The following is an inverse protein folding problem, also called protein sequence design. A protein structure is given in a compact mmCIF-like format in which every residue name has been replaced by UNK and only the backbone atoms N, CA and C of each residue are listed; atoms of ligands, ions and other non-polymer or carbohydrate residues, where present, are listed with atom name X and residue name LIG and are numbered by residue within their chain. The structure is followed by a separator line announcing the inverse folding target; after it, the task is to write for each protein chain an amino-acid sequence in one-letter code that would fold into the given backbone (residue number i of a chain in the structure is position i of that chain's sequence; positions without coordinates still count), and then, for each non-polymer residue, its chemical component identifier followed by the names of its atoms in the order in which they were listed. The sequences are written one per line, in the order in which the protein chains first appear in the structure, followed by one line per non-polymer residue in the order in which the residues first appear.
data_IF_804659994734
#
_entry.id   IF_804659994734
#
_cell.length_a   1.000
_cell.length_b   1.000
_cell.length_c   1.000
_cell.angle_alpha   90.00
_cell.angle_beta   90.00
_cell.angle_gamma   90.00
#
_symmetry.space_group_name_H-M   'P 1'
#
loop_
_entity.id
_entity.type
_entity.pdbx_description
1 polymer ?
#
# COMPACT_ATOMS: atom_id res chain seq x y z
N UNK A 1 17.27 -23.06 -25.69
CA UNK A 1 16.16 -23.35 -24.88
C UNK A 1 15.01 -23.00 -25.28
N UNK A 2 14.58 -22.60 -26.30
CA UNK A 2 13.50 -21.52 -26.60
C UNK A 2 12.90 -22.12 -27.91
N UNK A 3 12.46 -23.55 -27.98
CA UNK A 3 12.03 -24.38 -29.43
C UNK A 3 10.45 -25.02 -28.88
N UNK A 4 10.14 -24.88 -27.58
CA UNK A 4 8.79 -25.47 -27.51
C UNK A 4 7.76 -24.58 -26.50
N UNK A 5 7.70 -23.44 -26.81
CA UNK A 5 6.44 -22.56 -26.68
C UNK A 5 5.37 -22.24 -27.46
N UNK A 6 3.90 -22.88 -26.92
CA UNK A 6 3.21 -22.18 -28.26
C UNK A 6 3.18 -20.47 -28.01
N UNK A 7 2.57 -19.91 -29.10
CA UNK A 7 2.49 -18.74 -29.97
C UNK A 7 1.77 -17.85 -28.56
N UNK A 8 0.97 -18.19 -27.86
CA UNK A 8 0.10 -17.66 -27.06
C UNK A 8 0.99 -17.51 -25.98
N UNK A 9 1.44 -18.87 -25.02
CA UNK A 9 2.46 -18.50 -24.09
C UNK A 9 3.63 -16.82 -24.50
N UNK A 10 3.90 -17.02 -25.81
CA UNK A 10 5.26 -15.59 -26.29
C UNK A 10 4.19 -14.43 -25.85
N UNK A 11 3.34 -14.51 -26.11
CA UNK A 11 2.39 -13.09 -26.10
C UNK A 11 2.43 -12.51 -24.63
N UNK A 12 1.54 -13.94 -23.77
CA UNK A 12 1.52 -13.25 -22.55
C UNK A 12 2.94 -13.09 -21.65
N UNK A 13 4.02 -14.01 -21.92
CA UNK A 13 5.23 -13.96 -21.42
C UNK A 13 5.61 -11.97 -21.90
N UNK A 14 5.29 -11.86 -23.14
CA UNK A 14 5.58 -10.41 -23.58
C UNK A 14 4.81 -9.48 -22.93
N UNK A 15 3.66 -9.68 -22.43
CA UNK A 15 3.10 -8.63 -21.73
C UNK A 15 3.58 -8.76 -20.30
N UNK A 16 3.60 -9.89 -19.84
CA UNK A 16 4.38 -10.18 -18.35
C UNK A 16 6.00 -8.82 -18.03
N UNK A 17 6.50 -8.95 -19.39
CA UNK A 17 8.05 -8.35 -19.66
C UNK A 17 7.58 -7.32 -19.33
N UNK A 18 6.57 -6.50 -20.36
CA UNK A 18 6.00 -4.70 -20.35
C UNK A 18 5.45 -4.13 -19.07
N UNK A 19 4.71 -4.99 -18.53
CA UNK A 19 4.28 -4.61 -17.26
C UNK A 19 5.12 -4.69 -16.37
N UNK A 20 6.32 -5.37 -16.21
CA UNK A 20 7.23 -5.20 -15.48
C UNK A 20 8.28 -4.23 -15.62
N UNK A 21 8.71 -4.03 -16.65
CA UNK A 21 9.54 -2.76 -17.31
C UNK A 21 8.51 -1.50 -16.92
N UNK A 22 7.19 -1.44 -17.41
CA UNK A 22 6.52 -0.13 -16.97
C UNK A 22 6.59 0.16 -15.51
N UNK A 23 6.69 -1.16 -14.63
CA UNK A 23 6.40 -0.88 -13.19
C UNK A 23 8.12 -0.30 -12.40
N UNK A 24 8.93 -1.44 -13.27
CA UNK A 24 10.97 -0.50 -12.25
C UNK A 24 10.34 0.78 -12.87
N UNK A 25 9.90 1.75 -14.14
CA UNK A 25 10.34 2.23 -14.51
C UNK A 25 9.36 3.73 -13.72
N UNK A 26 8.30 3.38 -13.54
CA UNK A 26 6.87 4.33 -12.69
C UNK A 26 7.58 4.36 -10.95
N UNK A 27 8.66 3.50 -10.72
CA UNK A 27 9.08 3.25 -9.42
C UNK A 27 10.75 3.41 -9.40
N UNK A 28 11.42 4.66 -9.74
CA UNK A 28 12.96 4.59 -9.30
C UNK A 28 13.80 5.15 -8.41
N UNK A 29 14.06 3.94 -7.52
CA UNK A 29 14.39 2.91 -6.21
C UNK A 29 15.71 4.52 -5.96
N UNK A 30 16.68 5.07 -7.05
CA UNK A 30 17.59 5.69 -7.00
C UNK A 30 17.32 6.74 -8.11
N UNK A 31 17.26 8.39 -7.41
CA UNK A 31 17.46 9.51 -8.54
C UNK A 31 18.33 10.54 -7.79
N UNK A 32 18.79 10.90 -9.24
CA UNK A 32 20.07 12.09 -9.51
C UNK A 32 19.39 13.26 -9.19
N UNK A 33 19.99 14.11 -7.89
CA UNK A 33 19.37 15.15 -7.43
C UNK A 33 19.74 16.11 -8.79
N UNK A 34 19.65 17.39 -8.73
CA UNK A 34 20.30 18.85 -9.03
C UNK A 34 21.73 18.76 -8.96
N UNK A 35 22.38 18.31 -7.85
CA UNK A 35 23.69 18.50 -7.60
C UNK A 35 24.53 17.26 -8.06
N UNK A 36 24.26 16.60 -8.76
CA UNK A 36 24.93 15.00 -9.49
C UNK A 36 24.86 13.91 -8.71
N UNK A 37 24.55 14.40 -7.21
CA UNK A 37 24.23 13.06 -6.24
C UNK A 37 23.25 12.05 -6.50
N UNK A 38 23.69 10.49 -5.69
CA UNK A 38 22.70 9.88 -6.04
C UNK A 38 21.85 10.09 -4.63
N UNK A 39 20.35 9.93 -4.75
CA UNK A 39 19.96 9.67 -3.64
C UNK A 39 18.88 8.42 -3.51
N UNK A 40 18.82 7.38 -2.74
CA UNK A 40 18.05 6.42 -2.73
C UNK A 40 16.86 6.89 -2.00
N UNK A 41 15.56 6.87 -2.60
CA UNK A 41 14.78 6.92 -2.16
C UNK A 41 14.02 5.46 -1.50
N UNK A 42 13.71 5.73 -0.26
CA UNK A 42 12.63 5.10 0.78
C UNK A 42 11.38 5.26 0.93
N UNK A 43 10.57 4.51 0.34
CA UNK A 43 8.94 4.45 0.34
C UNK A 43 8.45 4.25 2.07
N UNK A 44 9.74 3.55 2.60
CA UNK A 44 9.17 3.06 4.34
C UNK A 44 8.29 4.59 5.16
N UNK A 45 8.11 4.42 6.06
CA UNK A 45 7.83 5.59 7.00
C UNK A 45 8.62 5.64 8.30
N UNK A 46 9.50 6.42 8.15
CA UNK A 46 10.70 6.76 9.34
C UNK A 46 10.39 7.77 10.69
N UNK A 47 10.49 7.19 12.00
CA UNK A 47 10.29 7.92 12.78
C UNK A 47 10.68 9.25 12.76
N UNK A 48 11.49 9.87 12.04
CA UNK A 48 12.04 11.05 12.01
C UNK A 48 11.24 11.96 11.47
N UNK A 49 9.94 11.06 10.41
CA UNK A 49 9.07 11.99 9.51
C UNK A 49 7.74 12.33 9.97
N UNK A 50 7.41 11.93 10.94
CA UNK A 50 6.03 11.76 11.66
C UNK A 50 5.84 13.25 12.74
N UNK A 51 4.90 13.65 12.31
CA UNK A 51 4.21 15.17 12.61
C UNK A 51 4.56 15.30 14.50
N UNK A 52 5.30 15.93 14.93
CA UNK A 52 5.00 16.08 16.45
C UNK A 52 3.74 15.93 17.05
N UNK A 53 3.21 14.71 18.08
CA UNK A 53 2.28 14.56 18.40
C UNK A 53 1.79 15.88 19.48
N UNK A 54 0.25 16.05 19.67
CA UNK A 54 -0.39 17.56 20.79
C UNK A 54 -0.37 16.94 21.91
N UNK A 55 -0.11 18.15 22.72
CA UNK A 55 0.20 17.71 23.66
C UNK A 55 -1.16 17.00 24.99
N UNK A 56 -0.97 16.31 25.83
CA UNK A 56 -2.03 15.47 26.25
C UNK A 56 -2.30 14.20 25.10
N UNK A 57 -2.20 13.60 24.27
CA UNK A 57 -2.48 12.70 23.24
C UNK A 57 -1.79 11.59 23.86
N UNK A 58 -2.03 10.32 24.64
CA UNK A 58 -1.65 9.21 25.12
C UNK A 58 -0.85 8.21 24.18
N UNK A 59 0.56 8.58 24.00
CA UNK A 59 1.06 7.67 22.83
C UNK A 59 1.46 6.18 22.97
N UNK A 60 0.99 5.31 22.14
CA UNK A 60 1.57 3.73 22.74
C UNK A 60 1.17 2.88 23.26
N UNK A 61 -0.46 3.28 23.33
CA UNK A 61 -1.69 2.45 23.49
C UNK A 61 -2.37 1.59 22.46
N UNK A 62 -1.99 2.36 21.22
CA UNK A 62 -2.52 1.44 19.70
C UNK A 62 -1.85 1.40 18.96
N UNK A 63 -1.55 -0.01 18.67
CA UNK A 63 -0.49 -1.14 17.19
C UNK A 63 -1.69 -0.70 15.80
N UNK A 64 -1.06 -0.67 15.49
CA UNK A 64 -1.46 -0.87 13.78
C UNK A 64 -1.17 -2.71 13.36
N UNK A 65 -2.44 -3.37 13.70
CA UNK A 65 -2.49 -4.76 13.28
C UNK A 65 -2.66 -4.77 11.96
N UNK A 66 -3.84 -4.33 11.55
CA UNK A 66 -4.31 -4.58 9.70
C UNK A 66 -4.09 -4.00 9.18
N UNK A 67 -3.86 -3.84 8.15
CA UNK A 67 -4.18 -2.46 6.82
C UNK A 67 -4.93 -3.25 5.62
N UNK A 68 -5.63 -3.03 5.08
CA UNK A 68 -6.74 -2.83 4.05
C UNK A 68 -6.32 -2.05 2.92
N UNK A 69 -5.37 -2.63 1.82
CA UNK A 69 -4.97 -1.79 0.83
C UNK A 69 -5.72 -1.94 -0.84
N UNK A 70 -6.34 -1.28 -1.17
CA UNK A 70 -7.64 -1.39 -1.91
C UNK A 70 -7.40 -0.66 -3.39
N UNK A 71 -6.54 -1.66 -4.72
CA UNK A 71 -6.07 -0.64 -5.88
C UNK A 71 -7.63 -0.75 -6.77
N UNK A 72 -8.48 0.01 -6.94
CA UNK A 72 -9.94 -0.21 -8.15
C UNK A 72 -9.61 1.17 -8.81
N UNK A 73 -8.36 1.33 -9.09
CA UNK A 73 -8.19 2.88 -10.35
C UNK A 73 -7.79 1.91 -11.91
N UNK A 74 -8.40 2.26 -12.73
CA UNK A 74 -8.33 1.56 -13.82
C UNK A 74 -6.70 1.97 -14.82
N UNK A 75 -6.62 3.20 -14.24
CA UNK A 75 -5.51 3.52 -15.58
C UNK A 75 -4.50 3.94 -14.51
N UNK A 76 -4.08 2.67 -14.08
CA UNK A 76 -2.61 2.89 -13.47
C UNK A 76 -1.43 1.82 -13.70
N UNK A 77 -0.29 2.06 -13.75
CA UNK A 77 0.95 1.21 -13.63
C UNK A 77 0.51 -0.10 -12.83
N UNK A 78 0.72 -0.90 -13.17
CA UNK A 78 0.83 -2.33 -12.94
C UNK A 78 1.27 -3.17 -12.55
N UNK A 79 1.62 -4.18 -11.94
CA UNK A 79 2.22 -5.74 -12.57
C UNK A 79 1.34 -7.02 -11.96
N UNK A 80 0.74 -7.54 -12.74
CA UNK A 80 -0.08 -8.70 -12.81
C UNK A 80 -1.09 -7.90 -12.20
N UNK A 81 -1.88 -8.10 -11.28
CA UNK A 81 -2.57 -7.50 -9.73
C UNK A 81 -2.21 -6.53 -9.05
N UNK A 82 -0.82 -6.18 -8.94
CA UNK A 82 -0.27 -4.67 -7.86
C UNK A 82 -0.45 -3.38 -8.68
N UNK A 83 -0.79 -2.40 -8.35
CA UNK A 83 -0.68 -1.35 -8.71
C UNK A 83 0.44 -0.89 -7.84
N UNK A 84 0.67 0.55 -8.77
CA UNK A 84 2.18 1.04 -8.16
C UNK A 84 2.33 1.36 -6.87
N UNK A 85 1.00 2.04 -6.89
CA UNK A 85 0.16 3.11 -5.20
C UNK A 85 0.21 1.64 -4.38
N UNK A 86 -0.32 0.44 -4.20
CA UNK A 86 -0.81 -0.78 -3.69
C UNK A 86 0.97 -1.15 -3.18
N UNK A 87 1.42 -1.15 -3.85
CA UNK A 87 3.10 -1.39 -3.98
C UNK A 87 3.83 -0.50 -2.72
N UNK A 88 3.60 0.73 -2.89
CA UNK A 88 4.29 1.95 -2.68
C UNK A 88 3.51 2.02 -1.24
N UNK A 89 2.50 1.50 -0.92
CA UNK A 89 2.12 1.31 0.61
C UNK A 89 2.19 0.47 1.35
N UNK A 90 2.64 -0.97 0.68
CA UNK A 90 3.53 -2.04 1.31
C UNK A 90 4.82 -1.92 1.90
N UNK A 91 5.35 -0.93 0.78
CA UNK A 91 6.65 -0.55 1.46
C UNK A 91 6.60 0.40 2.67
N UNK A 92 6.16 1.58 2.58
CA UNK A 92 5.24 2.05 3.93
C UNK A 92 5.33 1.95 4.83
N UNK A 93 4.17 0.82 4.75
CA UNK A 93 4.01 -0.15 6.07
C UNK A 93 4.84 -1.62 6.52
N UNK A 94 5.86 -1.44 5.83
CA UNK A 94 6.99 -2.97 5.93
C UNK A 94 8.07 -1.79 6.84
N UNK A 95 8.14 -2.58 7.77
CA UNK A 95 9.50 -1.77 8.98
C UNK A 95 10.89 -2.14 8.40
N UNK A 96 12.02 -1.43 8.55
CA UNK A 96 13.40 -1.71 8.26
C UNK A 96 13.47 -3.08 8.84
N UNK A 97 14.46 -3.71 7.93
CA UNK A 97 15.13 -5.12 8.59
C UNK A 97 16.21 -4.27 9.92
N UNK A 98 16.11 -5.02 10.89
CA UNK A 98 17.21 -4.30 12.01
C UNK A 98 18.34 -4.79 11.85
N UNK A 99 18.83 -6.03 10.92
CA UNK A 99 20.28 -6.47 10.46
C UNK A 99 20.85 -5.36 9.54
N UNK A 100 19.86 -4.34 8.82
CA UNK A 100 20.65 -3.54 7.84
C UNK A 100 21.09 -1.75 8.71
N UNK A 101 20.35 -2.12 9.29
CA UNK A 101 20.58 -0.28 10.12
C UNK A 101 21.76 -0.44 10.89
N UNK A 102 22.36 -1.62 11.76
CA UNK A 102 23.59 -1.88 12.43
C UNK A 102 24.95 -2.01 11.23
N UNK A 103 24.66 -2.11 10.04
CA UNK A 103 25.85 -2.22 9.15
C UNK A 103 26.30 -1.13 8.68
N UNK A 104 25.14 0.07 8.39
CA UNK A 104 25.56 1.24 7.98
C UNK A 104 26.53 2.27 9.32
N UNK A 105 26.25 1.89 10.51
CA UNK A 105 26.58 3.01 11.77
C UNK A 105 27.82 2.36 12.24
N UNK A 106 28.63 3.26 11.97
CA UNK A 106 30.36 3.20 12.43
C UNK A 106 30.60 1.84 13.61
N UNK A 107 31.72 1.49 13.44
CA UNK A 107 31.97 0.62 14.78
C UNK A 107 32.27 1.37 15.89
N UNK A 108 31.81 0.92 17.15
CA UNK A 108 31.87 1.56 18.68
C UNK A 108 31.40 2.88 19.03
N UNK A 109 29.68 2.61 19.33
CA UNK A 109 29.20 3.07 20.44
C UNK A 109 28.23 1.79 20.87
N UNK A 110 28.34 2.41 22.15
CA UNK A 110 27.49 1.03 23.49
C UNK A 110 26.46 0.45 23.05
N UNK A 111 25.98 -0.75 22.88
CA UNK A 111 24.77 -1.21 23.18
C UNK A 111 24.49 -1.18 24.22
N UNK A 112 22.59 -0.13 24.18
CA UNK A 112 21.84 0.13 24.81
C UNK A 112 20.91 -1.04 25.26
N UNK A 113 20.81 -1.90 26.44
CA UNK A 113 20.33 -2.74 26.49
C UNK A 113 18.93 -2.96 26.40
N UNK A 114 18.57 -2.39 25.97
CA UNK A 114 17.12 -2.37 25.68
C UNK A 114 16.68 -3.39 24.61
N UNK A 115 15.95 -4.47 24.45
CA UNK A 115 15.69 -5.64 23.93
C UNK A 115 15.07 -4.61 22.94
N UNK A 116 14.63 -4.08 21.63
CA UNK A 116 13.92 -3.66 20.80
C UNK A 116 12.39 -4.15 20.95
N UNK A 117 11.77 -3.32 21.34
CA UNK A 117 10.24 -4.14 21.78
C UNK A 117 9.98 -4.74 20.32
N UNK A 118 9.73 -6.27 20.23
CA UNK A 118 9.19 -6.98 18.99
C UNK A 118 7.98 -6.58 18.28
N UNK A 119 8.01 -5.37 17.83
CA UNK A 119 6.66 -5.22 16.82
C UNK A 119 6.46 -5.60 16.21
N UNK A 120 5.06 -6.08 15.87
CA UNK A 120 5.44 -7.39 14.59
C UNK A 120 4.39 -6.54 13.26
N UNK A 121 4.95 -7.12 12.27
CA UNK A 121 4.77 -6.29 10.90
C UNK A 121 2.70 -6.05 11.05
N UNK A 122 2.35 -5.26 10.29
CA UNK A 122 1.00 -5.20 10.38
C UNK A 122 0.68 -6.11 9.37
N UNK A 123 -0.40 -6.65 9.46
CA UNK A 123 -1.16 -7.74 8.48
C UNK A 123 -1.86 -7.07 7.11
N UNK A 124 -1.39 -7.41 6.30
CA UNK A 124 -1.79 -6.69 5.10
C UNK A 124 -2.64 -7.45 4.22
N UNK A 125 -3.54 -6.57 3.75
CA UNK A 125 -5.12 -7.26 2.88
C UNK A 125 -4.84 -6.64 1.54
N UNK A 126 -4.12 -7.24 0.34
CA UNK A 126 -4.65 -6.80 -0.66
C UNK A 126 -5.65 -6.82 -2.28
N UNK A 127 -6.82 -6.03 -1.93
CA UNK A 127 -8.19 -6.12 -2.87
C UNK A 127 -7.76 -5.19 -4.42
N UNK A 128 -7.17 -5.99 -5.48
CA UNK A 128 -7.17 -5.70 -6.30
C UNK A 128 -8.68 -5.38 -7.15
N UNK A 129 -9.22 -4.42 -7.81
CA UNK A 129 -10.38 -4.22 -8.64
C UNK A 129 -11.60 -5.27 -7.65
N UNK A 130 -11.85 -4.96 -6.20
CA UNK A 130 -12.74 -5.61 -6.32
C UNK A 130 -13.90 -5.42 -6.11
N UNK A 131 -15.23 -5.91 -6.09
CA UNK A 131 -16.41 -6.00 -6.06
C UNK A 131 -16.94 -4.99 -4.91
N UNK A 132 -18.08 -4.47 -4.91
CA UNK A 132 -18.50 -4.16 -3.17
C UNK A 132 -19.08 -5.02 -2.51
N UNK A 133 -19.39 -6.28 -2.54
CA UNK A 133 -19.22 -7.89 -1.90
C UNK A 133 -18.08 -7.78 -1.25
N UNK A 134 -17.27 -8.16 -2.15
CA UNK A 134 -15.50 -8.31 -1.82
C UNK A 134 -14.89 -7.68 -0.68
N UNK A 135 -15.14 -6.37 -0.83
CA UNK A 135 -14.53 -4.89 -0.06
C UNK A 135 -15.37 -5.01 1.30
N UNK A 136 -16.89 -5.05 1.47
CA UNK A 136 -17.88 -5.21 2.41
C UNK A 136 -17.07 -6.37 3.19
N UNK A 137 -16.80 -7.50 2.59
CA UNK A 137 -16.51 -9.09 3.15
C UNK A 137 -15.66 -8.92 4.16
N UNK A 138 -14.33 -7.93 3.65
CA UNK A 138 -13.13 -7.66 3.99
C UNK A 138 -13.57 -6.54 5.31
N UNK A 139 -13.86 -5.55 4.88
CA UNK A 139 -14.00 -4.36 5.57
C UNK A 139 -14.75 -5.37 7.00
N UNK A 140 -15.70 -6.01 7.10
CA UNK A 140 -16.16 -6.43 8.35
C UNK A 140 -15.74 -7.31 8.78
N UNK A 141 -14.54 -8.08 8.25
CA UNK A 141 -14.15 -9.49 8.77
C UNK A 141 -13.16 -8.22 9.38
N UNK A 142 -12.34 -7.43 9.14
CA UNK A 142 -11.19 -7.30 9.67
C UNK A 142 -11.84 -5.99 10.94
N UNK A 143 -13.07 -5.55 10.86
CA UNK A 143 -13.45 -4.60 12.15
C UNK A 143 -13.64 -5.59 13.40
N UNK A 144 -14.43 -6.58 12.75
CA UNK A 144 -14.74 -7.65 13.79
C UNK A 144 -13.94 -8.31 14.80
N UNK A 145 -12.70 -8.78 14.05
CA UNK A 145 -11.36 -8.96 14.60
C UNK A 145 -10.68 -8.28 15.14
N UNK A 146 -10.52 -6.93 15.05
CA UNK A 146 -9.46 -5.46 15.07
C UNK A 146 -9.78 -6.10 16.84
N UNK A 147 -8.30 -5.94 17.46
CA UNK A 147 -8.38 -5.99 19.26
C UNK A 147 -8.83 -4.71 19.75
N UNK A 148 -8.85 -4.47 20.94
CA UNK A 148 -8.91 -3.66 21.44
C UNK A 148 -8.13 -2.28 21.50
N UNK A 149 -7.14 -2.67 21.34
CA UNK A 149 -5.80 -1.76 21.19
C UNK A 149 -4.79 -1.52 20.32
N UNK A 150 -5.56 -1.84 19.08
CA UNK A 150 -5.14 -2.12 17.75
C UNK A 150 -5.99 -0.35 16.86
N UNK A 151 -5.55 -0.86 15.55
CA UNK A 151 -5.89 0.13 14.49
C UNK A 151 -5.56 -0.65 13.23
N UNK A 152 -6.94 -0.57 12.49
CA UNK A 152 -7.11 -0.73 11.23
C UNK A 152 -6.90 0.27 10.15
N UNK A 153 -5.72 0.19 9.11
CA UNK A 153 -5.61 1.25 8.29
C UNK A 153 -5.93 0.71 6.86
N UNK A 154 -7.41 1.81 6.53
CA UNK A 154 -7.59 1.31 4.86
C UNK A 154 -7.25 2.44 4.21
N UNK A 155 -6.83 2.21 3.28
CA UNK A 155 -5.91 2.68 1.98
C UNK A 155 -6.94 2.36 0.59
N UNK A 156 -7.65 3.32 0.17
CA UNK A 156 -8.46 3.10 -1.03
C UNK A 156 -8.11 3.99 -2.19
N UNK A 157 -7.93 3.70 -2.87
CA UNK A 157 -7.06 3.73 -4.50
C UNK A 157 -8.50 3.98 -5.35
N UNK A 158 -9.50 4.92 -5.35
CA UNK A 158 -10.76 4.05 -6.54
C UNK A 158 -10.95 5.81 -6.95
N UNK A 159 -11.69 5.24 -8.44
CA UNK A 159 -12.54 6.44 -9.18
C UNK A 159 -13.82 7.37 -7.80
N UNK A 160 -13.80 8.18 -7.11
CA UNK A 160 -14.73 8.90 -6.77
C UNK A 160 -15.98 9.26 -7.22
N UNK A 161 -16.96 9.32 -7.42
CA UNK A 161 -18.20 9.86 -7.60
C UNK A 161 -18.97 11.00 -6.29
N UNK A 162 -18.66 12.53 -6.65
CA UNK A 162 -18.95 13.63 -5.75
C UNK A 162 -20.66 14.58 -6.13
N UNK A 163 -21.28 14.48 -5.77
CA UNK A 163 -22.68 15.31 -5.57
C UNK A 163 -22.14 16.40 -6.84
N UNK A 164 -23.01 17.00 -7.23
CA UNK A 164 -22.71 17.85 -8.18
C UNK A 164 -23.55 19.25 -7.74
N UNK A 165 -24.42 18.94 -6.46
CA UNK A 165 -25.23 20.10 -5.80
C UNK A 165 -25.41 19.80 -4.57
N UNK A 166 -25.97 20.83 -4.00
CA UNK A 166 -26.59 20.64 -2.47
C UNK A 166 -27.76 20.16 -2.81
N UNK A 167 -27.97 19.01 -1.96
CA UNK A 167 -29.22 18.67 -1.74
C UNK A 167 -30.29 19.62 -0.29
N UNK A 168 -31.30 20.09 -0.30
CA UNK A 168 -32.27 20.76 0.53
C UNK A 168 -32.90 18.87 1.38
N UNK A 169 -32.45 17.83 0.96
CA UNK A 169 -33.12 16.97 1.70
C UNK A 169 -32.16 15.48 1.41
N UNK A 170 -31.49 15.24 2.81
CA UNK A 170 -30.95 13.57 3.42
C UNK A 170 -29.26 14.03 3.19
N UNK A 171 -28.72 12.69 3.88
CA UNK A 171 -27.44 13.27 4.62
C UNK A 171 -26.23 13.16 4.30
N UNK A 172 -25.33 13.42 4.65
CA UNK A 172 -24.03 13.30 3.95
C UNK A 172 -23.16 12.17 3.58
N UNK A 173 -24.03 11.25 3.73
CA UNK A 173 -23.92 9.81 3.15
C UNK A 173 -24.73 9.22 2.18
N UNK A 174 -25.68 10.27 1.34
CA UNK A 174 -26.77 9.73 0.62
C UNK A 174 -26.37 9.91 -0.55
N UNK A 175 -25.11 10.93 -1.03
CA UNK A 175 -24.94 11.48 -2.24
C UNK A 175 -23.33 11.24 -2.32
N UNK A 176 -22.87 10.61 -3.14
CA UNK A 176 -21.48 10.32 -3.82
C UNK A 176 -21.06 8.82 -3.41
N UNK A 177 -19.94 8.41 -3.24
CA UNK A 177 -19.10 7.12 -3.12
C UNK A 177 -18.17 6.78 -3.96
N UNK A 178 -17.56 5.65 -3.64
CA UNK A 178 -16.35 5.34 -4.47
C UNK A 178 -17.06 3.80 -5.11
N UNK A 179 -16.82 4.14 -6.57
CA UNK A 179 -16.64 3.21 -7.39
C UNK A 179 -15.60 1.97 -7.49
N UNK A 180 -16.72 0.75 -7.52
CA UNK A 180 -16.10 -0.71 -7.44
C UNK A 180 -16.19 -1.42 -8.53
N UNK A 181 -15.56 -2.75 -8.87
CA UNK A 181 -15.72 -3.19 -10.04
C UNK A 181 -16.67 -4.14 -9.82
N UNK A 182 -17.37 -4.17 -11.39
CA UNK A 182 -18.71 -5.07 -11.56
C UNK A 182 -18.18 -6.28 -12.13
N UNK A 183 -18.52 -8.07 -11.97
CA UNK A 183 -18.56 -8.89 -12.36
C UNK A 183 -19.12 -8.85 -13.74
N UNK A 184 -19.42 -8.01 -14.39
CA UNK A 184 -20.52 -8.02 -15.58
C UNK A 184 -19.70 -7.60 -16.87
N UNK A 185 -18.33 -7.39 -16.72
CA UNK A 185 -17.38 -6.92 -17.45
C UNK A 185 -16.31 -7.85 -18.20
N UNK A 186 -16.33 -9.04 -17.81
CA UNK A 186 -15.81 -10.12 -18.24
C UNK A 186 -16.75 -10.88 -19.68
N UNK A 187 -17.40 -10.28 -19.83
CA UNK A 187 -18.25 -10.62 -21.24
C UNK A 187 -18.72 -9.73 -21.95
N UNK A 188 -17.84 -9.12 -22.89
CA UNK A 188 -17.20 -9.14 -24.23
C UNK A 188 -16.53 -9.12 -25.37
#
# INVERSE_FOLDING_TARGET
YTHRFNTEDQVEWNLVLQEVAAFIEADPVMVLNDDNTLVILSNRLSETGAPLLEQGMIVGQLTLADALIIGNCNNQVKFSELTIDMFRMLQALEREPMNLATQMNKPGLQESTEKPARRENPHKYLLYKPTFSQLYTFLAASFKELPANSVLLIYLSATGVFPSGRSDSEGPYDFGGVLTNSNRDVIN
#
